data_IF_984875089670
#
_entry.id   IF_984875089670
#
_cell.length_a   1.000
_cell.length_b   1.000
_cell.length_c   1.000
_cell.angle_alpha   90.00
_cell.angle_beta   90.00
_cell.angle_gamma   90.00
#
_symmetry.space_group_name_H-M   'P 1'
#
loop_
_entity.id
_entity.type
_entity.pdbx_description
1 polymer ?
#
# COMPACT_ATOMS: atom_id res chain seq x y z
N UNK A 1 43.31 40.29 32.48
CA UNK A 1 43.28 39.09 33.04
C UNK A 1 42.16 38.59 33.78
N UNK A 2 41.67 37.22 33.65
CA UNK A 2 41.73 36.57 32.60
C UNK A 2 40.17 35.75 32.10
N UNK A 3 40.16 34.91 30.90
CA UNK A 3 39.18 34.56 30.50
C UNK A 3 38.21 33.51 31.24
N UNK A 4 37.24 33.32 31.57
CA UNK A 4 35.87 32.32 31.58
C UNK A 4 36.02 31.49 30.46
N UNK A 5 36.29 29.93 31.19
CA UNK A 5 36.35 29.13 30.40
C UNK A 5 35.35 27.62 31.35
N UNK A 6 34.06 27.66 30.82
CA UNK A 6 33.35 27.11 31.52
C UNK A 6 31.84 26.84 30.74
N UNK A 7 31.87 26.61 29.02
CA UNK A 7 30.69 26.37 27.96
C UNK A 7 31.42 25.06 27.33
N UNK A 8 32.52 24.43 27.18
CA UNK A 8 32.84 23.71 26.22
C UNK A 8 32.76 22.56 26.82
N UNK A 9 32.81 22.14 28.22
CA UNK A 9 32.74 20.59 28.41
C UNK A 9 31.86 20.32 28.95
N UNK A 10 30.49 20.99 29.05
CA UNK A 10 29.19 20.14 29.21
C UNK A 10 28.59 19.62 27.99
N UNK A 11 29.07 20.53 26.75
CA UNK A 11 28.59 19.58 25.60
C UNK A 11 28.83 18.50 25.32
N UNK A 12 30.31 17.91 25.29
CA UNK A 12 31.16 17.06 25.62
C UNK A 12 30.39 16.18 26.11
N UNK A 13 30.33 16.08 27.50
CA UNK A 13 29.62 15.18 28.44
C UNK A 13 28.37 14.41 27.95
N UNK A 14 27.86 15.65 27.96
CA UNK A 14 25.78 15.36 27.34
C UNK A 14 25.75 14.31 26.20
N UNK A 15 26.71 14.77 24.86
CA UNK A 15 27.01 14.42 23.76
C UNK A 15 28.02 12.70 23.94
N UNK A 16 27.99 12.31 24.54
CA UNK A 16 29.21 11.05 25.30
C UNK A 16 28.04 10.05 25.95
N UNK A 17 27.42 11.06 27.04
CA UNK A 17 26.29 10.16 27.94
C UNK A 17 25.09 9.58 26.87
N UNK A 18 24.62 10.57 25.66
CA UNK A 18 23.67 10.41 24.47
C UNK A 18 24.23 9.06 24.01
N UNK A 19 25.44 9.12 23.57
CA UNK A 19 26.04 8.28 22.67
C UNK A 19 26.22 6.49 23.25
N UNK A 20 26.96 6.74 25.18
CA UNK A 20 26.95 5.52 25.56
C UNK A 20 25.63 5.06 25.55
N UNK A 21 24.38 5.80 25.50
CA UNK A 21 22.89 5.26 26.11
C UNK A 21 22.37 4.63 25.04
N UNK A 22 22.44 5.24 23.27
CA UNK A 22 22.07 4.91 22.25
C UNK A 22 23.23 3.18 21.77
N UNK A 23 24.31 3.17 22.18
CA UNK A 23 25.02 2.15 21.94
C UNK A 23 24.94 0.91 23.23
N UNK A 24 24.31 1.27 24.29
CA UNK A 24 24.17 0.22 25.12
C UNK A 24 23.42 -1.10 24.53
N UNK A 25 23.74 -2.41 25.15
CA UNK A 25 22.99 -3.38 24.61
C UNK A 25 21.48 -3.69 25.09
N UNK A 26 21.22 -2.55 25.80
CA UNK A 26 19.36 -2.53 25.87
C UNK A 26 18.58 -1.19 25.00
N UNK A 27 19.27 -0.95 24.22
CA UNK A 27 18.82 0.21 23.49
C UNK A 27 19.40 -0.30 22.43
N UNK A 28 20.15 -0.76 21.70
CA UNK A 28 20.86 -1.40 20.55
C UNK A 28 19.24 -1.63 19.21
N UNK A 29 18.36 -2.48 20.36
CA UNK A 29 17.37 -2.78 18.99
C UNK A 29 16.15 -1.45 19.04
N UNK A 30 16.25 -0.70 20.04
CA UNK A 30 14.92 0.44 19.76
C UNK A 30 15.76 1.87 19.12
N UNK A 31 17.38 1.34 18.54
CA UNK A 31 18.43 2.25 17.89
C UNK A 31 18.10 1.68 16.67
N UNK A 32 17.83 0.42 15.82
CA UNK A 32 17.61 -0.07 14.79
C UNK A 32 16.27 0.34 14.35
N UNK A 33 15.57 0.42 15.67
CA UNK A 33 14.40 0.90 14.97
C UNK A 33 13.74 2.08 14.55
N UNK A 34 14.36 3.14 15.33
CA UNK A 34 14.35 4.73 15.14
C UNK A 34 15.40 4.65 13.91
N UNK A 35 16.56 4.01 13.54
CA UNK A 35 16.61 4.53 11.99
C UNK A 35 16.40 3.77 10.85
N UNK A 36 15.40 2.95 11.54
CA UNK A 36 14.34 2.10 10.35
C UNK A 36 13.24 3.62 9.98
N UNK A 37 12.49 3.58 11.27
CA UNK A 37 11.60 4.97 11.42
C UNK A 37 11.73 6.05 10.42
N UNK A 38 13.05 6.50 10.61
CA UNK A 38 14.08 7.26 9.74
C UNK A 38 14.11 7.40 7.96
N UNK A 39 13.98 6.23 7.76
CA UNK A 39 13.97 5.77 6.63
C UNK A 39 15.32 5.73 6.31
N UNK A 40 16.44 5.72 7.25
CA UNK A 40 17.93 5.71 7.02
C UNK A 40 18.78 3.89 6.85
N UNK A 41 17.44 3.03 6.57
CA UNK A 41 18.07 1.98 6.60
C UNK A 41 16.99 0.82 6.44
N UNK A 42 16.74 -0.45 6.11
CA UNK A 42 16.07 -1.59 6.44
C UNK A 42 16.81 -2.17 7.71
N UNK A 43 15.63 -3.09 8.53
CA UNK A 43 16.32 -3.89 9.44
C UNK A 43 16.82 -5.44 9.15
N UNK A 44 17.91 -5.35 9.78
CA UNK A 44 18.31 -7.18 9.54
C UNK A 44 18.14 -8.13 9.98
N UNK A 45 18.32 -9.45 9.76
CA UNK A 45 17.95 -10.36 10.43
C UNK A 45 19.04 -10.18 12.04
N UNK A 46 19.89 -9.92 11.69
CA UNK A 46 20.82 -9.53 13.13
C UNK A 46 20.23 -8.49 14.27
N UNK A 47 19.72 -8.28 15.56
CA UNK A 47 19.22 -7.54 16.06
C UNK A 47 20.15 -5.99 16.50
N UNK A 48 21.49 -6.60 16.11
CA UNK A 48 22.52 -5.46 16.29
C UNK A 48 22.71 -4.88 15.29
N UNK A 49 22.48 -5.40 13.93
CA UNK A 49 22.65 -5.08 12.24
C UNK A 49 21.52 -4.02 11.54
N UNK A 50 21.91 -2.90 10.70
CA UNK A 50 21.38 -2.35 9.96
C UNK A 50 21.54 -2.65 8.68
N UNK A 51 20.92 -2.82 7.78
CA UNK A 51 20.81 -3.25 6.54
C UNK A 51 20.88 -1.80 5.53
N UNK A 52 22.13 -1.15 4.77
CA UNK A 52 22.51 -0.13 4.34
C UNK A 52 22.83 -0.68 2.53
N UNK A 53 21.99 0.09 1.63
CA UNK A 53 22.26 -0.62 0.44
C UNK A 53 22.52 -2.23 0.03
N UNK A 54 21.59 -2.84 0.89
CA UNK A 54 21.68 -4.18 0.80
C UNK A 54 22.47 -5.15 1.45
N UNK A 55 23.30 -4.14 2.52
CA UNK A 55 24.55 -4.99 2.91
C UNK A 55 23.98 -4.89 4.73
N UNK A 56 23.98 -5.77 4.88
CA UNK A 56 24.27 -6.18 6.91
C UNK A 56 25.26 -5.36 7.41
N UNK A 57 25.05 -4.36 8.23
CA UNK A 57 26.30 -3.88 8.69
C UNK A 57 25.92 -3.68 10.48
N UNK A 58 27.02 -4.14 11.20
CA UNK A 58 26.81 -3.67 12.41
C UNK A 58 26.46 -2.12 13.11
N UNK A 59 25.99 -1.86 14.01
CA UNK A 59 25.49 -0.45 14.42
C UNK A 59 27.13 -0.15 14.54
N UNK A 60 28.20 -0.26 15.24
CA UNK A 60 29.51 0.09 15.36
C UNK A 60 29.73 0.87 14.26
N UNK A 61 29.99 -0.71 13.12
CA UNK A 61 30.52 -0.01 11.69
C UNK A 61 29.76 1.22 10.89
N UNK A 62 28.32 1.40 10.93
CA UNK A 62 27.49 2.17 10.35
C UNK A 62 27.33 3.63 11.24
N UNK A 63 27.83 3.66 12.43
CA UNK A 63 28.01 5.12 13.29
C UNK A 63 29.62 4.96 12.29
N UNK A 64 30.72 4.41 12.53
CA UNK A 64 32.01 4.74 11.69
C UNK A 64 31.74 5.27 9.98
N UNK A 65 30.99 4.64 9.35
CA UNK A 65 30.55 4.89 8.04
C UNK A 65 29.72 5.93 7.54
N UNK A 66 28.65 6.08 8.48
CA UNK A 66 27.39 7.24 8.50
C UNK A 66 27.05 7.68 9.78
N UNK A 67 28.44 8.65 10.41
CA UNK A 67 28.20 9.46 11.59
C UNK A 67 26.64 10.13 11.85
N UNK A 68 26.64 11.15 10.77
CA UNK A 68 25.10 12.43 10.91
C UNK A 68 23.90 11.16 10.79
N UNK A 69 23.48 9.79 10.33
CA UNK A 69 22.56 9.02 10.02
C UNK A 69 22.46 8.46 11.42
N UNK A 70 23.80 8.27 11.85
CA UNK A 70 23.96 7.47 13.42
C UNK A 70 23.08 8.42 14.71
N UNK A 71 24.05 9.92 14.50
CA UNK A 71 23.65 11.16 15.37
C UNK A 71 21.79 11.05 15.22
N UNK A 72 21.50 11.25 14.37
CA UNK A 72 19.32 11.56 14.03
C UNK A 72 19.17 10.40 14.74
N UNK A 73 19.33 8.72 14.84
CA UNK A 73 18.71 8.08 15.14
C UNK A 73 19.15 8.04 16.82
N UNK A 74 19.84 8.61 16.50
CA UNK A 74 20.26 8.63 18.39
C UNK A 74 19.69 9.46 19.09
N UNK A 75 19.62 10.79 18.95
CA UNK A 75 18.89 11.80 19.11
C UNK A 75 17.28 11.58 18.81
N UNK A 76 16.93 10.70 17.94
CA UNK A 76 15.56 10.49 18.13
C UNK A 76 15.10 9.46 18.95
N UNK A 77 15.85 8.83 19.71
CA UNK A 77 16.13 7.59 20.36
C UNK A 77 16.21 8.46 21.73
N UNK A 78 16.89 8.96 22.21
CA UNK A 78 17.28 10.13 23.21
C UNK A 78 16.49 10.71 23.78
N UNK A 79 15.57 11.68 22.87
CA UNK A 79 14.63 12.83 22.87
C UNK A 79 13.32 12.25 23.43
N UNK A 80 13.13 10.55 22.66
CA UNK A 80 12.02 10.06 23.38
C UNK A 80 12.03 9.61 24.29
N UNK A 81 13.45 9.43 24.72
CA UNK A 81 13.67 8.45 26.35
C UNK A 81 13.68 9.67 26.98
N UNK A 82 14.03 11.24 27.06
CA UNK A 82 13.70 11.95 28.01
C UNK A 82 12.62 12.60 28.07
N UNK A 83 11.31 12.62 26.86
CA UNK A 83 10.16 12.56 27.29
C UNK A 83 9.70 11.78 28.27
N UNK A 84 9.94 10.54 28.71
CA UNK A 84 9.52 9.87 29.91
C UNK A 84 9.92 9.97 31.07
N UNK A 85 11.01 11.11 31.27
CA UNK A 85 12.01 11.09 32.11
C UNK A 85 11.84 12.50 32.94
N UNK A 86 10.89 12.93 33.81
CA UNK A 86 11.13 13.43 35.32
C UNK A 86 10.06 12.92 36.18
N UNK A 87 11.17 12.59 36.63
CA UNK A 87 10.93 11.92 38.44
C UNK A 87 11.92 11.37 39.38
N UNK A 88 12.90 12.03 39.76
CA UNK A 88 14.13 11.50 40.10
C UNK A 88 13.89 10.90 41.48
N UNK A 89 14.69 10.06 41.39
CA UNK A 89 15.10 9.45 42.98
C UNK A 89 14.18 8.98 43.90
N UNK A 90 14.63 7.59 44.12
CA UNK A 90 13.98 7.11 45.59
C UNK A 90 13.59 5.60 45.43
N UNK A 91 14.60 4.57 46.07
CA UNK A 91 14.47 2.96 46.42
C UNK A 91 13.47 2.86 47.02
N UNK A 92 12.96 1.81 46.39
CA UNK A 92 11.59 1.18 46.93
C UNK A 92 10.61 1.27 46.61
N UNK A 93 9.82 -0.03 45.86
CA UNK A 93 8.60 -0.42 45.30
C UNK A 93 8.60 -0.01 43.47
N UNK A 94 8.66 -0.86 42.79
CA UNK A 94 8.64 -0.10 41.04
C UNK A 94 6.74 0.67 41.91
N UNK A 95 6.67 1.74 41.56
CA UNK A 95 5.57 2.46 41.81
C UNK A 95 4.74 2.17 40.71
N UNK A 96 3.36 1.90 41.20
CA UNK A 96 1.94 1.92 40.08
C UNK A 96 2.32 2.77 39.02
N UNK A 97 3.06 3.68 38.83
CA UNK A 97 3.03 4.83 37.90
C UNK A 97 4.15 4.23 36.63
N UNK A 98 5.49 4.00 37.17
CA UNK A 98 6.66 3.27 36.69
C UNK A 98 6.17 1.78 35.44
N UNK A 99 5.44 1.12 36.27
CA UNK A 99 4.96 -0.36 35.94
C UNK A 99 3.91 0.25 34.65
N UNK A 100 3.19 1.13 34.81
CA UNK A 100 1.88 1.48 34.31
C UNK A 100 2.89 2.17 32.23
N UNK A 101 3.76 3.14 33.06
CA UNK A 101 4.43 3.28 31.65
C UNK A 101 5.31 2.70 30.96
N UNK A 102 5.95 1.54 31.41
CA UNK A 102 6.46 0.54 30.53
C UNK A 102 5.21 -0.48 29.92
N UNK A 103 3.84 -0.32 30.78
CA UNK A 103 3.21 -1.09 30.13
C UNK A 103 2.72 -0.37 28.65
N UNK A 104 2.85 0.69 29.26
CA UNK A 104 2.25 2.02 28.23
C UNK A 104 3.22 1.70 26.74
N UNK A 105 4.74 1.95 26.81
CA UNK A 105 5.79 1.19 26.00
C UNK A 105 5.76 0.54 25.01
N UNK A 106 5.35 -0.63 25.66
CA UNK A 106 5.10 -1.98 25.52
C UNK A 106 4.34 -2.01 24.19
N UNK A 107 2.93 -1.24 25.27
CA UNK A 107 1.06 -1.36 24.33
C UNK A 107 1.43 -0.71 23.22
N UNK A 108 2.84 0.62 22.80
CA UNK A 108 2.80 1.28 22.09
C UNK A 108 3.67 0.85 20.73
N UNK A 109 4.51 -0.36 21.15
CA UNK A 109 5.63 -0.64 20.12
C UNK A 109 4.48 -2.14 20.15
N UNK A 110 3.32 -2.82 20.79
CA UNK A 110 2.94 -4.17 19.97
C UNK A 110 1.88 -3.36 19.54
N UNK A 111 0.87 -2.15 19.90
CA UNK A 111 0.11 -1.73 18.76
C UNK A 111 0.60 -1.45 17.39
N UNK A 112 2.08 -0.19 17.56
CA UNK A 112 2.75 -0.21 16.05
C UNK A 112 3.10 -1.34 15.40
N UNK A 113 3.96 -2.68 16.14
CA UNK A 113 3.75 -3.49 15.23
C UNK A 113 2.65 -3.99 14.74
N UNK A 114 1.13 -4.29 15.35
CA UNK A 114 0.57 -4.55 14.63
C UNK A 114 -0.25 -3.85 14.01
N UNK A 115 -0.61 -3.02 13.89
CA UNK A 115 -0.64 -1.82 12.93
C UNK A 115 0.12 -1.93 11.59
N UNK A 116 1.47 -2.26 11.77
CA UNK A 116 2.32 -2.78 10.81
C UNK A 116 2.25 -4.03 10.03
N UNK A 117 1.70 -5.02 11.21
CA UNK A 117 1.50 -6.55 10.79
C UNK A 117 -0.44 -6.12 9.67
N UNK A 118 -1.21 -5.44 10.08
CA UNK A 118 -2.66 -5.38 9.62
C UNK A 118 -1.80 -4.55 7.91
N UNK A 119 -0.80 -3.37 8.04
CA UNK A 119 -0.87 -2.53 6.85
C UNK A 119 -0.02 -3.53 5.86
N UNK A 120 0.22 -4.12 5.87
CA UNK A 120 1.17 -4.85 5.13
C UNK A 120 0.33 -6.06 4.87
N UNK A 121 -0.58 -7.11 5.55
CA UNK A 121 -1.84 -7.87 5.39
C UNK A 121 -3.01 -6.97 4.44
N UNK A 122 -3.23 -6.05 4.31
CA UNK A 122 -4.08 -4.77 3.73
C UNK A 122 -3.52 -4.43 2.72
N UNK A 123 -2.20 -4.12 2.60
CA UNK A 123 -1.41 -4.26 0.86
C UNK A 123 -1.56 -5.56 0.29
N UNK A 124 -1.10 -6.41 0.68
CA UNK A 124 -0.94 -7.62 -0.09
C UNK A 124 -2.24 -8.29 -0.19
N UNK A 125 -3.56 -7.97 0.35
CA UNK A 125 -4.49 -8.41 -0.01
C UNK A 125 -5.02 -7.40 -1.06
N UNK A 126 -4.74 -6.22 -0.92
CA UNK A 126 -5.14 -5.15 -2.17
C UNK A 126 -4.90 -5.76 -3.26
N UNK A 127 -3.54 -6.13 -3.38
CA UNK A 127 -2.65 -6.59 -4.87
C UNK A 127 -3.32 -8.09 -5.10
N UNK A 128 -3.67 -8.76 -4.55
CA UNK A 128 -4.29 -9.76 -4.91
C UNK A 128 -5.89 -9.65 -5.46
N UNK A 129 -6.52 -8.53 -5.01
CA UNK A 129 -7.84 -7.87 -5.06
C UNK A 129 -7.36 -7.01 -6.15
N UNK A 130 -6.62 -6.28 -6.96
CA UNK A 130 -6.23 -5.93 -7.75
C UNK A 130 -6.13 -6.24 -8.92
N UNK A 131 -5.33 -7.76 -8.80
CA UNK A 131 -4.81 -8.55 -9.82
C UNK A 131 -6.53 -9.59 -10.43
N UNK A 132 -6.77 -9.99 -9.31
CA UNK A 132 -7.97 -10.59 -9.59
C UNK A 132 -9.56 -10.00 -10.56
N UNK A 133 -9.56 -8.25 -10.13
CA UNK A 133 -10.21 -7.47 -11.39
C UNK A 133 -9.40 -7.36 -12.32
N UNK A 134 -8.41 -7.11 -12.40
CA UNK A 134 -7.68 -6.77 -13.78
C UNK A 134 -7.64 -8.63 -15.02
N UNK A 135 -7.49 -9.69 -13.66
CA UNK A 135 -7.96 -10.48 -14.65
C UNK A 135 -9.51 -11.00 -15.21
N UNK A 136 -10.46 -10.63 -14.33
CA UNK A 136 -11.82 -10.41 -14.95
C UNK A 136 -11.74 -9.69 -15.99
N UNK A 137 -11.38 -8.26 -16.14
CA UNK A 137 -11.19 -7.11 -16.87
C UNK A 137 -11.01 -8.06 -18.32
N UNK A 138 -9.57 -8.36 -17.87
CA UNK A 138 -8.86 -8.86 -19.26
C UNK A 138 -10.02 -10.18 -19.64
N UNK A 139 -10.72 -10.98 -19.25
CA UNK A 139 -11.21 -12.26 -20.11
C UNK A 139 -12.74 -11.76 -20.34
N UNK A 140 -13.27 -10.76 -19.39
CA UNK A 140 -14.34 -10.45 -20.23
C UNK A 140 -14.08 -9.51 -22.13
N UNK A 141 -12.80 -8.76 -21.86
CA UNK A 141 -12.74 -7.69 -22.76
C UNK A 141 -12.74 -8.85 -24.46
N UNK A 142 -11.45 -9.79 -23.79
CA UNK A 142 -11.31 -10.99 -25.20
C UNK A 142 -12.21 -11.12 -25.44
N UNK A 143 -13.27 -11.97 -24.51
CA UNK A 143 -14.30 -12.37 -24.65
C UNK A 143 -14.95 -11.57 -26.10
N UNK A 144 -15.34 -10.30 -25.18
CA UNK A 144 -16.39 -9.24 -26.12
C UNK A 144 -15.84 -8.74 -27.26
N UNK A 145 -14.58 -8.84 -27.33
CA UNK A 145 -14.03 -8.63 -28.68
C UNK A 145 -13.47 -9.44 -29.61
N UNK A 146 -13.49 -10.98 -29.07
CA UNK A 146 -13.36 -11.88 -30.18
C UNK A 146 -14.98 -12.27 -30.85
N UNK A 147 -16.01 -11.93 -30.30
CA UNK A 147 -17.39 -11.75 -30.09
C UNK A 147 -18.15 -10.97 -31.11
N UNK A 148 -17.87 -9.36 -30.76
CA UNK A 148 -17.82 -8.74 -31.82
C UNK A 148 -16.90 -9.17 -33.43
N UNK A 149 -15.46 -9.41 -33.30
CA UNK A 149 -14.63 -9.49 -34.75
C UNK A 149 -15.64 -11.46 -35.26
N UNK A 150 -16.31 -12.13 -34.40
CA UNK A 150 -16.59 -13.47 -34.94
C UNK A 150 -17.73 -12.81 -36.05
N UNK A 151 -18.67 -11.61 -35.83
CA UNK A 151 -19.84 -11.07 -35.85
C UNK A 151 -19.29 -10.55 -37.68
N UNK A 152 -18.38 -9.69 -37.71
CA UNK A 152 -17.68 -8.60 -38.76
C UNK A 152 -17.72 -9.82 -39.89
N UNK A 153 -16.97 -10.47 -39.26
CA UNK A 153 -16.49 -11.86 -40.38
C UNK A 153 -17.62 -13.13 -40.47
N UNK A 154 -18.68 -12.43 -39.87
CA UNK A 154 -19.79 -14.00 -40.39
C UNK A 154 -20.67 -13.62 -41.77
N UNK A 155 -20.63 -14.57 -42.46
CA UNK A 155 -21.08 -14.73 -43.88
C UNK A 155 -22.33 -15.99 -44.13
N UNK A 156 -21.92 -16.78 -43.35
CA UNK A 156 -22.93 -18.11 -42.82
C UNK A 156 -22.36 -18.92 -41.60
N UNK A 157 -23.94 -20.03 -41.66
CA UNK A 157 -23.20 -21.01 -40.31
C UNK A 157 -23.83 -20.74 -39.27
N UNK A 158 -23.95 -21.64 -38.17
CA UNK A 158 -23.86 -21.08 -37.15
C UNK A 158 -23.41 -19.74 -36.31
N UNK A 159 -24.70 -18.93 -35.95
CA UNK A 159 -24.55 -17.69 -35.58
C UNK A 159 -23.29 -17.66 -34.21
N UNK A 160 -22.27 -16.59 -34.42
CA UNK A 160 -21.93 -16.57 -33.35
C UNK A 160 -22.08 -16.23 -31.65
N UNK A 161 -22.16 -17.18 -30.78
CA UNK A 161 -22.29 -17.62 -29.31
C UNK A 161 -21.96 -16.98 -28.42
N UNK A 162 -22.22 -16.00 -27.81
CA UNK A 162 -22.36 -15.13 -26.57
C UNK A 162 -21.97 -15.66 -25.28
N UNK A 163 -22.47 -16.86 -25.18
CA UNK A 163 -21.88 -17.40 -24.15
C UNK A 163 -20.24 -17.09 -23.29
N UNK A 164 -19.32 -17.25 -23.74
CA UNK A 164 -17.97 -16.79 -23.09
C UNK A 164 -18.12 -15.37 -22.72
N UNK A 165 -19.01 -14.64 -23.21
CA UNK A 165 -19.21 -12.81 -23.04
C UNK A 165 -19.92 -12.90 -21.75
N UNK A 166 -20.98 -13.88 -21.80
CA UNK A 166 -21.99 -13.34 -20.38
C UNK A 166 -21.32 -14.30 -19.39
N UNK A 167 -20.41 -14.88 -19.35
CA UNK A 167 -20.06 -15.17 -18.04
C UNK A 167 -18.85 -14.58 -17.66
N UNK A 168 -17.86 -14.20 -18.72
CA UNK A 168 -16.88 -13.23 -18.02
C UNK A 168 -17.20 -11.89 -18.01
N UNK A 169 -18.42 -11.09 -18.28
CA UNK A 169 -19.11 -9.94 -17.97
C UNK A 169 -19.98 -10.09 -16.47
N UNK A 170 -20.57 -11.47 -16.17
CA UNK A 170 -21.22 -11.48 -14.89
C UNK A 170 -19.94 -12.14 -13.60
N UNK A 171 -18.69 -12.57 -14.01
CA UNK A 171 -17.43 -12.79 -13.30
C UNK A 171 -16.78 -10.95 -12.72
N UNK A 172 -16.67 -10.56 -13.74
CA UNK A 172 -16.64 -9.12 -13.93
C UNK A 172 -17.57 -8.10 -13.12
N UNK A 173 -19.07 -8.10 -13.09
CA UNK A 173 -19.67 -7.32 -12.63
C UNK A 173 -20.09 -7.99 -10.74
N UNK A 174 -19.64 -9.20 -10.83
CA UNK A 174 -19.46 -9.97 -9.45
C UNK A 174 -18.24 -9.07 -8.44
N UNK A 175 -17.24 -8.83 -9.29
CA UNK A 175 -15.94 -8.54 -8.61
C UNK A 175 -16.41 -7.00 -8.41
N UNK A 176 -16.99 -6.07 -9.70
CA UNK A 176 -16.99 -5.02 -9.04
C UNK A 176 -18.29 -4.67 -7.88
N UNK A 177 -19.64 -5.60 -8.22
CA UNK A 177 -20.43 -5.22 -6.85
C UNK A 177 -20.15 -5.48 -5.54
N UNK A 178 -19.02 -6.44 -5.65
CA UNK A 178 -18.41 -6.75 -4.13
C UNK A 178 -17.03 -5.33 -3.84
N UNK A 179 -16.56 -4.57 -4.41
CA UNK A 179 -15.91 -3.14 -4.46
C UNK A 179 -17.00 -2.50 -4.05
N UNK A 180 -18.18 -1.83 -4.69
CA UNK A 180 -19.04 -1.18 -4.36
C UNK A 180 -19.53 -1.58 -2.78
N UNK A 181 -19.75 -2.64 -2.34
CA UNK A 181 -19.98 -3.10 -1.13
C UNK A 181 -19.39 -2.68 -0.09
N UNK A 182 -17.70 -2.86 -0.21
CA UNK A 182 -16.91 -2.79 0.59
C UNK A 182 -16.66 -1.33 0.95
N UNK A 183 -16.64 -0.72 -0.31
CA UNK A 183 -15.97 0.88 -0.36
C UNK A 183 -17.01 1.75 -0.76
N UNK A 184 -18.45 1.46 0.08
CA UNK A 184 -19.68 2.55 -0.48
C UNK A 184 -19.26 3.99 -0.62
N UNK A 185 -18.20 4.78 -0.17
CA UNK A 185 -18.12 6.06 -0.57
C UNK A 185 -17.23 6.38 -1.64
N UNK A 186 -16.79 5.18 -2.56
CA UNK A 186 -16.54 5.38 -4.40
C UNK A 186 -17.62 4.65 -5.28
N UNK A 187 -17.72 5.65 -6.16
CA UNK A 187 -18.76 5.86 -7.25
C UNK A 187 -18.16 4.94 -8.44
N UNK A 188 -16.86 4.90 -8.84
CA UNK A 188 -16.06 4.43 -10.03
C UNK A 188 -16.80 2.72 -9.81
N UNK A 189 -16.89 2.15 -9.01
CA UNK A 189 -17.04 0.16 -9.29
C UNK A 189 -18.73 0.65 -9.79
N UNK A 190 -19.82 1.54 -9.43
CA UNK A 190 -20.77 1.56 -9.80
C UNK A 190 -20.60 2.53 -11.02
N UNK A 191 -20.16 3.23 -11.54
CA UNK A 191 -20.32 3.42 -12.56
C UNK A 191 -19.49 2.60 -14.22
N UNK A 192 -18.75 1.29 -13.49
CA UNK A 192 -18.08 0.59 -14.44
C UNK A 192 -19.13 -0.48 -14.69
N UNK A 193 -20.13 -0.48 -13.55
CA UNK A 193 -21.21 -1.29 -13.39
C UNK A 193 -22.30 -0.96 -14.70
N UNK A 194 -22.54 0.56 -14.43
CA UNK A 194 -23.21 0.70 -15.28
C UNK A 194 -22.57 1.00 -16.55
N UNK A 195 -21.48 1.10 -16.78
CA UNK A 195 -21.16 1.18 -18.26
C UNK A 195 -20.89 -0.59 -18.94
N UNK A 196 -21.25 -1.64 -18.34
CA UNK A 196 -21.01 -2.79 -18.69
C UNK A 196 -22.57 -3.27 -18.99
N UNK A 197 -23.66 -2.84 -18.02
CA UNK A 197 -24.73 -2.96 -18.54
C UNK A 197 -25.64 -1.87 -19.83
N UNK A 198 -25.01 -0.92 -20.24
CA UNK A 198 -25.19 0.08 -21.42
C UNK A 198 -24.72 -0.53 -22.62
N UNK A 199 -25.77 -0.01 -23.61
CA UNK A 199 -24.44 0.25 -24.86
C UNK A 199 -23.79 0.98 -25.04
N UNK A 200 -22.20 0.48 -25.90
CA UNK A 200 -22.73 -0.36 -26.59
C UNK A 200 -22.40 -2.01 -25.94
N UNK A 201 -22.53 -2.45 -24.59
CA UNK A 201 -22.19 -3.25 -23.96
C UNK A 201 -23.39 -3.72 -23.78
N UNK A 202 -23.16 -4.75 -22.35
CA UNK A 202 -24.83 -5.23 -21.80
C UNK A 202 -25.51 -6.06 -23.08
N UNK A 203 -27.03 -5.38 -23.05
CA UNK A 203 -27.69 -6.53 -23.78
C UNK A 203 -27.84 -6.05 -25.22
N UNK A 204 -27.20 -5.36 -25.28
CA UNK A 204 -26.69 -4.28 -26.95
C UNK A 204 -25.73 -5.14 -27.38
N UNK A 205 -24.74 -5.54 -26.73
CA UNK A 205 -23.72 -6.48 -27.44
C UNK A 205 -24.21 -7.41 -27.98
N UNK A 206 -25.27 -8.28 -27.50
CA UNK A 206 -25.62 -9.49 -28.18
C UNK A 206 -26.89 -9.35 -29.51
N UNK A 207 -27.31 -7.69 -29.43
CA UNK A 207 -28.28 -7.94 -30.41
C UNK A 207 -28.13 -6.80 -31.29
N UNK A 208 -29.43 -6.84 -32.36
CA UNK A 208 -28.86 -5.81 -34.05
C UNK A 208 -27.52 -5.75 -34.53
N UNK A 209 -26.98 -7.71 -34.76
CA UNK A 209 -25.95 -7.69 -35.57
C UNK A 209 -26.60 -8.72 -36.73
N UNK A 210 -27.89 -8.85 -37.00
CA UNK A 210 -28.63 -9.37 -38.06
C UNK A 210 -29.34 -8.87 -39.02
N UNK A 211 -29.05 -8.81 -40.20
CA UNK A 211 -29.53 -7.90 -40.90
C UNK A 211 -28.98 -6.58 -41.63
N UNK A 212 -27.26 -6.73 -40.84
CA UNK A 212 -27.10 -5.49 -40.88
C UNK A 212 -25.43 -5.61 -42.03
N UNK A 213 -25.27 -4.77 -42.52
CA UNK A 213 -24.51 -4.57 -43.66
C UNK A 213 -23.00 -4.71 -42.98
N UNK A 214 -21.86 -5.39 -44.27
CA UNK A 214 -20.23 -5.09 -43.19
C UNK A 214 -19.54 -4.20 -42.71
N UNK A 215 -20.26 -3.20 -42.94
CA UNK A 215 -19.34 -1.83 -43.12
C UNK A 215 -20.28 -1.49 -41.52
N UNK A 216 -21.21 -2.00 -40.94
CA UNK A 216 -22.10 -1.31 -39.89
C UNK A 216 -21.42 -2.02 -38.72
N UNK A 217 -21.28 -3.34 -39.06
CA UNK A 217 -20.62 -4.40 -38.12
C UNK A 217 -19.35 -4.06 -37.43
N UNK A 218 -18.81 -3.50 -38.99
CA UNK A 218 -17.12 -2.83 -38.67
C UNK A 218 -16.98 -1.62 -37.42
N UNK A 219 -17.99 -0.74 -37.80
CA UNK A 219 -18.49 0.49 -36.79
C UNK A 219 -19.04 0.36 -35.47
N UNK A 220 -19.17 -0.94 -35.62
CA UNK A 220 -20.12 -1.35 -34.09
C UNK A 220 -19.28 -1.96 -33.07
N UNK A 221 -17.96 -2.77 -34.25
CA UNK A 221 -16.92 -3.67 -33.58
C UNK A 221 -15.93 -2.18 -32.79
N UNK A 222 -15.78 -1.47 -33.21
CA UNK A 222 -15.10 -0.31 -32.89
C UNK A 222 -15.39 0.21 -31.89
N UNK A 223 -17.20 0.83 -31.90
CA UNK A 223 -17.89 1.21 -30.73
C UNK A 223 -17.53 0.08 -29.51
N UNK A 224 -17.53 -1.17 -29.71
CA UNK A 224 -17.50 -2.07 -28.64
C UNK A 224 -15.83 -1.67 -28.36
N UNK A 225 -14.92 -1.98 -29.04
CA UNK A 225 -13.65 -2.08 -28.95
C UNK A 225 -13.55 -0.36 -27.63
N UNK A 226 -14.10 0.44 -28.01
CA UNK A 226 -13.99 1.47 -27.24
C UNK A 226 -14.18 1.13 -25.78
N UNK A 227 -15.23 1.12 -26.27
CA UNK A 227 -16.05 1.32 -24.48
C UNK A 227 -15.34 -0.23 -23.78
N UNK A 228 -15.13 -1.14 -23.88
CA UNK A 228 -14.08 -2.18 -23.47
C UNK A 228 -12.56 -1.59 -22.89
N UNK A 229 -12.46 -0.63 -23.67
CA UNK A 229 -10.64 0.00 -23.07
C UNK A 229 -11.08 0.97 -21.97
N UNK A 230 -12.27 1.60 -21.93
CA UNK A 230 -13.07 2.81 -20.80
C UNK A 230 -13.14 1.51 -20.05
N UNK A 231 -14.19 0.52 -20.15
CA UNK A 231 -13.91 -0.32 -18.91
C UNK A 231 -12.88 -0.38 -18.39
N UNK A 232 -12.05 -1.04 -19.00
CA UNK A 232 -10.33 -1.61 -18.62
C UNK A 232 -9.57 -1.11 -18.01
N UNK A 233 -9.63 0.38 -18.53
CA UNK A 233 -9.04 1.34 -17.95
C UNK A 233 -9.61 1.84 -16.77
N UNK A 234 -10.78 2.32 -16.04
CA UNK A 234 -10.97 2.17 -14.88
C UNK A 234 -11.52 0.89 -13.90
N UNK A 235 -10.98 -0.06 -14.87
CA UNK A 235 -10.68 -1.41 -13.61
C UNK A 235 -9.36 -1.18 -13.35
N UNK A 236 -8.61 -0.48 -14.21
CA UNK A 236 -6.74 -0.21 -13.63
C UNK A 236 -6.72 1.05 -12.63
N UNK A 237 -7.73 2.12 -12.49
CA UNK A 237 -7.46 3.38 -11.59
C UNK A 237 -8.40 2.42 -10.63
N UNK A 238 -9.43 2.04 -10.23
CA UNK A 238 -9.86 0.85 -9.34
C UNK A 238 -8.47 -0.10 -8.69
N UNK A 239 -8.27 -0.44 -9.39
CA UNK A 239 -7.21 -1.83 -9.05
C UNK A 239 -5.67 -1.35 -8.38
N UNK A 240 -5.48 0.21 -9.00
CA UNK A 240 -4.42 0.87 -8.24
C UNK A 240 -4.50 1.60 -6.42
N UNK A 241 -6.20 2.19 -6.93
CA UNK A 241 -7.00 2.26 -5.45
C UNK A 241 -6.89 1.04 -4.36
N UNK A 242 -6.57 -0.50 -4.73
CA UNK A 242 -7.06 -1.22 -4.16
C UNK A 242 -5.37 -1.56 -3.51
N UNK A 243 -4.58 -1.07 -4.59
CA UNK A 243 -2.78 -1.79 -3.84
C UNK A 243 -2.28 -0.81 -2.88
N UNK A 244 -3.26 0.51 -2.83
CA UNK A 244 -2.56 1.59 -1.98
C UNK A 244 -3.44 2.56 -0.89
N UNK A 245 -3.57 1.18 -0.04
CA UNK A 245 -4.67 0.89 1.79
C UNK A 245 -3.85 2.62 2.08
N UNK A 246 -5.17 3.31 2.74
CA UNK A 246 -5.33 4.78 3.47
C UNK A 246 -4.97 5.59 2.68
N UNK A 247 -4.58 5.61 1.41
CA UNK A 247 -4.39 7.19 0.26
C UNK A 247 -6.11 7.56 0.05
N UNK A 248 -5.97 8.54 -0.43
CA UNK A 248 -7.21 9.27 -0.52
C UNK A 248 -7.44 9.35 -2.16
N UNK A 249 -8.49 9.08 -2.35
CA UNK A 249 -8.39 8.75 -4.14
C UNK A 249 -9.92 9.65 -4.69
N UNK A 250 -9.83 10.75 -4.81
CA UNK A 250 -10.76 11.41 -5.38
C UNK A 250 -11.20 11.20 -6.32
N UNK A 251 -10.16 10.15 -7.42
CA UNK A 251 -10.57 9.67 -8.65
C UNK A 251 -11.66 8.50 -8.52
N UNK A 252 -11.61 8.19 -7.33
CA UNK A 252 -12.94 7.09 -7.21
C UNK A 252 -14.29 7.91 -6.66
N UNK A 253 -14.64 8.90 -5.92
CA UNK A 253 -15.52 9.69 -5.42
C UNK A 253 -16.38 10.47 -6.78
N UNK A 254 -15.39 11.07 -7.70
CA UNK A 254 -16.14 11.88 -8.87
C UNK A 254 -16.37 11.23 -9.54
#
# INVERSE_FOLDING_TARGET
MAAAPASAAAGDTADDARLVHCLSPAHQTELVNAAVALGLGERAAARTHIKVAGKATPLDAWRKQKPEAFDRACKALYEASKEGGSSGGGSGALSLSELVKILLAAAAGAVLTMLAGDWRSARDTGMLRADELRRAARQYGSAASEYAQAWVSYSAGPLPSDEAVGKAGAELDAQLRRYELLRKRWRAPTRLRTTLATAPLGDALGSGWGGTSSQDRASRSQDIDTALAEVRDGCEVLALALERPGRLHPEMKA
#
